data_IF_047365063895
#
_entry.id   IF_047365063895
#
_cell.length_a   1.000
_cell.length_b   1.000
_cell.length_c   1.000
_cell.angle_alpha   90.00
_cell.angle_beta   90.00
_cell.angle_gamma   90.00
#
_symmetry.space_group_name_H-M   'P 1'
#
loop_
_entity.id
_entity.type
_entity.pdbx_description
1 polymer ?
#
# COMPACT_ATOMS: atom_id res chain seq x y z
N UNK A 1 25.93 -8.77 42.12
CA UNK A 1 25.72 -9.11 40.38
C UNK A 1 25.08 -9.65 40.26
N UNK A 2 23.67 -8.68 40.21
CA UNK A 2 22.46 -9.40 39.77
C UNK A 2 21.62 -8.60 39.66
N UNK A 3 21.79 -7.39 39.43
CA UNK A 3 21.21 -6.10 38.98
C UNK A 3 21.01 -6.05 37.15
N UNK A 4 22.58 -6.07 36.56
CA UNK A 4 22.38 -5.81 35.57
C UNK A 4 22.04 -6.75 34.54
N UNK A 5 21.30 -8.17 35.16
CA UNK A 5 20.94 -8.87 33.97
C UNK A 5 19.20 -8.98 34.11
N UNK A 6 18.81 -7.67 34.72
CA UNK A 6 17.37 -7.40 34.80
C UNK A 6 16.97 -6.05 33.87
N UNK A 7 17.89 -5.24 33.44
CA UNK A 7 18.28 -4.12 33.15
C UNK A 7 18.09 -4.41 31.00
N UNK A 8 18.66 -6.09 30.70
CA UNK A 8 18.81 -6.17 29.55
C UNK A 8 17.41 -7.27 28.67
N UNK A 9 16.42 -7.33 29.87
CA UNK A 9 15.18 -7.97 29.42
C UNK A 9 14.09 -7.32 28.77
N UNK A 10 14.25 -6.08 28.99
CA UNK A 10 12.94 -4.87 28.90
C UNK A 10 12.96 -3.94 27.31
N UNK A 11 14.44 -4.40 26.81
CA UNK A 11 14.34 -3.87 25.72
C UNK A 11 13.48 -4.83 24.25
N UNK A 12 12.72 -5.66 24.49
CA UNK A 12 12.91 -6.87 23.74
C UNK A 12 10.81 -6.63 22.89
N UNK A 13 9.98 -5.79 23.35
CA UNK A 13 8.87 -5.61 23.02
C UNK A 13 8.35 -4.32 22.64
N UNK A 14 8.71 -3.57 21.86
CA UNK A 14 8.10 -2.63 21.00
C UNK A 14 8.10 -2.44 19.66
N UNK A 15 8.19 -3.97 19.07
CA UNK A 15 7.91 -3.70 17.30
C UNK A 15 6.99 -4.14 17.42
N UNK A 16 5.77 -3.24 17.22
CA UNK A 16 4.35 -3.48 16.62
C UNK A 16 4.39 -3.33 15.51
N UNK A 17 5.03 -4.27 14.81
CA UNK A 17 4.90 -4.21 13.15
C UNK A 17 3.23 -4.39 12.74
N UNK A 18 2.54 -3.92 12.63
CA UNK A 18 1.31 -3.38 12.32
C UNK A 18 0.87 -3.71 10.96
N UNK A 19 0.96 -5.14 10.73
CA UNK A 19 0.65 -5.61 9.38
C UNK A 19 -0.96 -5.59 9.72
N UNK A 20 -1.51 -4.33 8.55
CA UNK A 20 -2.59 -4.12 8.39
C UNK A 20 -3.30 -5.38 6.95
N UNK A 21 -4.97 -6.00 7.48
CA UNK A 21 -4.43 -7.24 7.09
C UNK A 21 -5.05 -6.58 5.19
N UNK A 22 -4.77 -7.90 4.26
CA UNK A 22 -4.88 -7.35 3.08
C UNK A 22 -6.61 -6.54 3.11
N UNK A 23 -7.61 -7.19 3.95
CA UNK A 23 -8.96 -6.99 3.97
C UNK A 23 -9.12 -5.72 4.42
N UNK A 24 -8.26 -4.88 4.40
CA UNK A 24 -8.25 -3.20 4.77
C UNK A 24 -8.19 -2.96 3.29
N UNK A 25 -7.70 -3.42 1.97
CA UNK A 25 -7.46 -2.63 1.03
C UNK A 25 -8.31 -2.12 0.75
N UNK A 26 -9.40 -2.89 0.30
CA UNK A 26 -10.66 -2.70 -0.47
C UNK A 26 -11.78 -2.03 -0.22
N UNK A 27 -11.53 -1.56 1.54
CA UNK A 27 -12.33 -0.50 1.91
C UNK A 27 -11.00 0.67 2.20
N UNK A 28 -9.79 1.05 2.04
CA UNK A 28 -8.94 1.81 1.87
C UNK A 28 -9.44 2.61 0.54
N UNK A 29 -8.77 1.88 -0.75
CA UNK A 29 -9.46 2.03 -1.62
C UNK A 29 -10.46 3.12 -1.86
N UNK A 30 -11.91 3.23 -1.16
CA UNK A 30 -13.19 3.92 -1.31
C UNK A 30 -12.63 5.41 -0.49
N UNK A 31 -11.89 5.78 0.66
CA UNK A 31 -11.10 6.22 1.11
C UNK A 31 -10.47 7.31 0.54
N UNK A 32 -9.89 6.89 -0.15
CA UNK A 32 -8.98 7.78 -1.41
C UNK A 32 -9.46 8.43 -2.49
N UNK A 33 -8.79 9.83 -2.72
CA UNK A 33 -9.33 10.97 -3.61
C UNK A 33 -8.40 11.21 -4.55
N UNK A 34 -8.69 11.73 -5.89
CA UNK A 34 -7.62 12.13 -6.89
C UNK A 34 -6.90 13.53 -6.11
N UNK A 35 -5.86 13.82 -6.40
CA UNK A 35 -5.13 15.02 -5.82
C UNK A 35 -4.62 14.92 -4.75
N UNK A 36 -4.68 13.75 -3.82
CA UNK A 36 -4.24 13.15 -2.39
C UNK A 36 -2.81 12.99 -2.17
N UNK A 37 -1.41 13.28 -1.61
CA UNK A 37 -0.45 13.12 -1.93
C UNK A 37 -0.16 11.84 -1.58
N UNK A 38 0.74 11.15 -2.40
CA UNK A 38 1.25 9.80 -2.27
C UNK A 38 1.93 9.33 -0.93
N UNK A 39 2.47 10.09 0.15
CA UNK A 39 2.17 9.53 1.45
C UNK A 39 1.17 9.22 2.18
N UNK A 40 -0.10 10.69 1.73
CA UNK A 40 -1.45 10.41 2.38
C UNK A 40 -2.04 9.00 2.38
N UNK A 41 -2.11 8.86 0.52
CA UNK A 41 -2.68 7.50 0.13
C UNK A 41 -1.91 6.29 0.75
N UNK A 42 -0.73 6.37 0.79
CA UNK A 42 0.50 5.26 1.50
C UNK A 42 -0.29 4.67 3.03
N UNK A 43 -0.39 5.84 3.96
CA UNK A 43 -1.10 5.85 5.55
C UNK A 43 -2.10 5.50 5.51
N UNK A 44 -3.16 5.55 4.24
CA UNK A 44 -3.90 4.76 4.40
C UNK A 44 -4.09 3.21 3.81
N UNK A 45 -3.39 2.57 3.04
CA UNK A 45 -3.33 1.55 1.86
C UNK A 45 -2.19 0.41 2.94
N UNK A 46 -1.34 1.43 3.44
CA UNK A 46 -0.38 0.62 3.96
C UNK A 46 1.00 0.63 3.01
N UNK A 47 1.93 0.38 3.33
CA UNK A 47 3.39 0.18 3.41
C UNK A 47 3.51 -1.38 2.04
N UNK A 48 2.60 -1.99 2.36
CA UNK A 48 2.92 -3.30 1.07
C UNK A 48 2.13 -3.21 -0.33
N UNK A 49 3.06 -2.11 -0.77
CA UNK A 49 3.03 -2.13 -2.47
C UNK A 49 4.34 -2.62 -3.00
N UNK A 50 4.22 -2.14 -4.33
CA UNK A 50 5.33 -2.76 -5.43
C UNK A 50 4.95 -1.29 -6.11
N UNK A 51 6.75 -0.78 -6.42
CA UNK A 51 6.65 0.14 -7.79
C UNK A 51 6.32 -0.35 -8.85
N UNK A 52 5.40 -0.09 -9.51
CA UNK A 52 5.25 -0.96 -11.00
C UNK A 52 6.23 0.10 -11.93
N UNK A 53 6.18 1.17 -11.86
CA UNK A 53 7.32 2.18 -12.79
C UNK A 53 7.28 3.29 -11.66
N UNK A 54 8.63 3.87 -12.22
CA UNK A 54 8.88 5.36 -11.76
C UNK A 54 9.65 5.99 -12.66
N UNK A 55 9.51 7.51 -13.16
CA UNK A 55 9.36 8.60 -14.10
C UNK A 55 9.46 9.50 -13.64
N UNK A 56 10.62 10.62 -14.01
CA UNK A 56 10.78 11.90 -13.10
C UNK A 56 9.65 12.92 -12.50
N UNK A 57 8.73 13.05 -12.90
CA UNK A 57 6.91 13.58 -12.01
C UNK A 57 6.14 12.41 -12.26
N UNK A 58 6.45 11.13 -12.50
CA UNK A 58 5.06 9.97 -12.47
C UNK A 58 5.76 8.65 -11.94
N UNK A 59 5.23 8.62 -10.98
CA UNK A 59 5.09 7.08 -10.47
C UNK A 59 3.97 5.80 -10.29
N UNK A 60 4.05 5.00 -10.64
CA UNK A 60 2.66 4.00 -10.28
C UNK A 60 3.35 2.88 -8.92
N UNK A 61 1.79 3.23 -8.30
CA UNK A 61 2.32 1.60 -7.17
C UNK A 61 1.31 0.68 -7.22
N UNK A 62 1.36 -0.56 -7.24
CA UNK A 62 0.71 -1.46 -7.22
C UNK A 62 0.38 -1.99 -5.67
N UNK A 63 -0.71 -2.47 -5.26
CA UNK A 63 -1.17 -2.75 -4.50
C UNK A 63 -2.06 -4.20 -4.44
N UNK A 64 -1.73 -5.44 -3.91
CA UNK A 64 -2.71 -7.02 -4.30
C UNK A 64 -3.86 -6.55 -3.46
N UNK A 65 -4.78 -7.08 -4.14
CA UNK A 65 -6.73 -6.96 -3.60
C UNK A 65 -6.30 -8.54 -3.04
N UNK A 66 -7.21 -9.10 -1.90
CA UNK A 66 -7.38 -10.18 -1.22
C UNK A 66 -8.27 -11.00 -2.35
N UNK A 67 -8.91 -10.21 -3.43
CA UNK A 67 -9.70 -10.77 -4.21
C UNK A 67 -8.82 -10.98 -5.88
N UNK A 68 -7.39 -11.83 -5.52
CA UNK A 68 -6.50 -11.94 -6.99
C UNK A 68 -6.58 -10.51 -8.06
N UNK A 69 -7.35 -9.59 -7.19
CA UNK A 69 -6.78 -8.27 -8.16
C UNK A 69 -5.45 -7.24 -7.94
N UNK A 70 -5.23 -6.54 -8.92
CA UNK A 70 -4.21 -5.70 -8.27
C UNK A 70 -4.43 -4.10 -8.47
N UNK A 71 -4.51 -3.14 -7.44
CA UNK A 71 -4.80 -1.79 -8.01
C UNK A 71 -4.19 -0.84 -8.30
N UNK A 72 -3.93 -0.56 -9.23
CA UNK A 72 -2.52 0.33 -9.98
C UNK A 72 -3.06 1.83 -9.67
N UNK A 73 -2.14 2.63 -8.74
CA UNK A 73 -2.43 4.09 -8.61
C UNK A 73 -1.27 4.64 -9.43
N UNK A 74 -1.72 5.93 -9.76
CA UNK A 74 -0.68 6.63 -10.75
C UNK A 74 -0.46 8.00 -10.28
N UNK A 75 0.84 8.47 -10.02
CA UNK A 75 0.88 9.54 -9.42
C UNK A 75 1.56 10.71 -10.02
N UNK A 76 0.91 11.55 -9.88
CA UNK A 76 1.85 12.84 -11.20
C UNK A 76 2.39 13.78 -9.86
N UNK A 77 3.32 14.58 -10.13
CA UNK A 77 3.93 15.53 -8.88
C UNK A 77 3.70 15.24 -7.29
N UNK A 78 3.96 14.01 -6.86
CA UNK A 78 3.79 13.17 -5.53
C UNK A 78 1.90 13.48 -5.22
N UNK A 79 1.28 13.74 -6.39
CA UNK A 79 -0.24 13.41 -6.41
C UNK A 79 -0.92 12.27 -7.06
N UNK A 80 -1.99 11.94 -6.21
CA UNK A 80 -2.52 10.96 -6.95
C UNK A 80 -3.66 11.44 -7.96
N UNK A 81 -3.32 10.73 -9.00
CA UNK A 81 -3.90 11.68 -10.68
C UNK A 81 -4.99 10.38 -10.80
N UNK A 82 -4.43 8.86 -11.30
CA UNK A 82 -5.31 8.18 -11.07
C UNK A 82 -5.64 6.83 -10.50
N UNK A 83 -6.42 6.08 -10.29
CA UNK A 83 -6.01 4.89 -9.96
C UNK A 83 -7.41 3.84 -10.53
N UNK A 84 -6.59 2.35 -10.71
CA UNK A 84 -8.00 1.08 -11.31
C UNK A 84 -7.76 -0.10 -11.04
N UNK A 85 -8.45 -1.08 -10.44
CA UNK A 85 -8.49 -2.24 -10.65
C UNK A 85 -8.61 -3.52 -11.60
N UNK A 86 -6.93 -3.78 -11.79
CA UNK A 86 -6.79 -5.04 -12.71
C UNK A 86 -7.11 -6.47 -11.98
N UNK A 87 -8.29 -6.48 -12.82
CA UNK A 87 -8.56 -8.06 -12.67
C UNK A 87 -8.09 -9.39 -13.43
N UNK A 88 -7.45 -10.05 -13.45
CA UNK A 88 -6.86 -10.93 -14.41
C UNK A 88 -8.03 -11.65 -14.89
N UNK A 89 -8.44 -11.68 -15.95
CA UNK A 89 -9.49 -12.11 -17.03
C UNK A 89 -10.25 -11.22 -17.51
N UNK A 90 -10.92 -10.11 -16.90
CA UNK A 90 -11.49 -9.17 -17.36
C UNK A 90 -10.92 -8.08 -18.86
N UNK A 91 -9.92 -8.17 -19.22
CA UNK A 91 -9.64 -7.13 -20.15
C UNK A 91 -9.46 -8.38 -21.49
N UNK A 92 -9.36 -9.78 -21.12
CA UNK A 92 -9.77 -10.88 -22.12
C UNK A 92 -11.24 -11.20 -22.95
N UNK A 93 -12.36 -10.25 -21.79
CA UNK A 93 -13.82 -10.79 -22.65
C UNK A 93 -14.25 -9.14 -23.79
N UNK A 94 -13.57 -8.02 -23.28
CA UNK A 94 -13.72 -6.78 -23.85
C UNK A 94 -13.13 -6.35 -24.87
N UNK A 95 -12.07 -7.24 -25.93
CA UNK A 95 -11.31 -6.86 -26.71
C UNK A 95 -12.08 -8.18 -28.08
N UNK A 96 -13.43 -8.09 -28.50
CA UNK A 96 -13.66 -8.74 -29.67
C UNK A 96 -14.47 -7.76 -29.98
#
# INVERSE_FOLDING_TARGET
MRKFFLAILTCVMVACSASKSLTDMDNGIKKISIGMSKKKVISILGNDYEVISSKERTSTLGYKSPNHGIYRLVFVDDRLNEWSKDRPGYYRQHRN
#
